data_IF_117375451856
#
_entry.id   IF_117375451856
#
_cell.length_a   1.000
_cell.length_b   1.000
_cell.length_c   1.000
_cell.angle_alpha   90.00
_cell.angle_beta   90.00
_cell.angle_gamma   90.00
#
_symmetry.space_group_name_H-M   'P 1'
#
loop_
_entity.id
_entity.type
_entity.pdbx_description
1 polymer ?
#
# COMPACT_ATOMS: atom_id res chain seq x y z
N UNK A 1 -24.74 33.92 -0.70
CA UNK A 1 -25.45 32.87 -1.02
C UNK A 1 -25.43 31.36 -1.83
N UNK A 2 -24.38 30.87 -1.66
CA UNK A 2 -23.67 30.32 -2.65
C UNK A 2 -24.27 28.63 -2.07
N UNK A 3 -24.94 28.48 -2.81
CA UNK A 3 -25.94 26.96 -2.89
C UNK A 3 -24.71 26.07 -3.19
N UNK A 4 -24.16 25.56 -2.64
CA UNK A 4 -23.29 24.19 -2.61
C UNK A 4 -23.63 23.71 -3.97
N UNK A 5 -23.17 23.64 -4.98
CA UNK A 5 -23.75 22.71 -6.11
C UNK A 5 -23.78 21.49 -5.94
N UNK A 6 -24.99 20.89 -5.75
CA UNK A 6 -25.45 19.73 -5.80
C UNK A 6 -24.64 19.10 -6.66
N UNK A 7 -23.58 17.88 -6.27
CA UNK A 7 -22.97 17.17 -7.76
C UNK A 7 -23.96 15.76 -6.94
N UNK A 8 -24.77 15.41 -8.28
CA UNK A 8 -25.48 14.05 -8.11
C UNK A 8 -24.87 12.91 -7.94
N UNK A 9 -24.94 12.21 -7.00
CA UNK A 9 -24.30 10.48 -6.52
C UNK A 9 -25.43 9.53 -6.82
N UNK A 10 -26.51 9.40 -7.15
CA UNK A 10 -27.85 8.61 -7.37
C UNK A 10 -28.30 9.14 -8.26
N UNK A 11 -28.82 8.40 -9.83
CA UNK A 11 -30.12 8.95 -10.07
C UNK A 11 -30.51 7.43 -10.79
N UNK A 12 -32.00 7.39 -10.44
CA UNK A 12 -33.06 6.58 -11.01
C UNK A 12 -33.86 7.04 -12.47
N UNK A 13 -33.61 6.27 -13.52
CA UNK A 13 -33.90 6.41 -14.48
C UNK A 13 -35.46 5.59 -14.21
N UNK A 14 -36.53 5.86 -15.00
CA UNK A 14 -37.74 4.85 -15.60
C UNK A 14 -38.55 4.99 -16.20
N UNK A 15 -37.90 4.29 -17.33
CA UNK A 15 -38.70 3.87 -19.07
C UNK A 15 -40.17 3.10 -19.24
N UNK A 16 -41.51 3.46 -18.90
CA UNK A 16 -42.27 2.73 -19.56
C UNK A 16 -42.61 2.37 -20.90
N UNK A 17 -42.75 1.52 -21.45
CA UNK A 17 -42.82 1.07 -22.57
C UNK A 17 -44.20 0.06 -23.19
N UNK A 18 -44.91 0.33 -24.20
CA UNK A 18 -45.91 -0.41 -24.59
C UNK A 18 -45.38 -1.04 -25.83
N UNK A 19 -45.42 -2.48 -25.59
CA UNK A 19 -45.32 -3.13 -26.37
C UNK A 19 -46.22 -4.29 -26.59
N UNK A 20 -46.70 -4.53 -28.23
CA UNK A 20 -47.39 -5.13 -29.05
C UNK A 20 -46.64 -6.68 -29.40
N UNK A 21 -47.01 -7.61 -28.06
CA UNK A 21 -46.18 -8.84 -29.04
C UNK A 21 -46.65 -9.74 -29.73
N UNK A 22 -46.50 -10.41 -30.83
CA UNK A 22 -46.73 -10.89 -32.44
C UNK A 22 -48.14 -12.12 -31.88
N UNK A 23 -48.00 -12.99 -30.62
CA UNK A 23 -48.34 -13.92 -29.65
C UNK A 23 -49.36 -13.60 -28.88
N UNK A 24 -49.77 -12.05 -28.81
CA UNK A 24 -50.93 -11.53 -27.67
C UNK A 24 -51.34 -10.34 -28.40
N UNK A 25 -53.03 -10.88 -28.35
CA UNK A 25 -54.01 -9.75 -28.61
C UNK A 25 -54.11 -8.17 -27.82
N UNK A 26 -53.41 -8.43 -26.64
CA UNK A 26 -53.57 -7.10 -25.91
C UNK A 26 -51.83 -6.80 -25.99
N UNK A 27 -51.90 -4.99 -26.14
CA UNK A 27 -50.53 -4.28 -25.56
C UNK A 27 -50.06 -4.78 -24.64
N UNK A 28 -48.81 -5.14 -24.10
CA UNK A 28 -48.09 -5.06 -22.46
C UNK A 28 -47.72 -4.01 -22.33
N UNK A 29 -47.94 -3.08 -20.84
CA UNK A 29 -47.04 -2.36 -20.24
C UNK A 29 -45.68 -3.03 -19.55
N UNK A 30 -44.79 -2.85 -20.21
CA UNK A 30 -43.21 -2.97 -19.49
C UNK A 30 -42.71 -1.61 -18.99
N UNK A 31 -42.21 -1.89 -17.82
CA UNK A 31 -41.03 -0.84 -16.94
C UNK A 31 -39.61 -1.38 -16.88
N UNK A 32 -38.95 -0.26 -17.25
CA UNK A 32 -37.19 -1.21 -17.50
C UNK A 32 -36.61 0.35 -16.14
N UNK A 33 -36.30 -0.33 -14.72
CA UNK A 33 -35.70 0.63 -14.25
C UNK A 33 -34.38 0.55 -13.63
N UNK A 34 -33.31 1.78 -14.09
CA UNK A 34 -31.63 2.12 -14.29
C UNK A 34 -31.53 2.91 -12.81
N UNK A 35 -30.74 2.16 -12.25
CA UNK A 35 -29.93 2.91 -11.10
C UNK A 35 -28.36 2.66 -11.26
N UNK A 36 -28.60 4.00 -10.80
CA UNK A 36 -26.96 4.54 -11.15
C UNK A 36 -26.49 5.16 -9.86
N UNK A 37 -25.66 4.52 -9.16
CA UNK A 37 -25.22 5.03 -8.07
C UNK A 37 -23.75 5.21 -8.22
N UNK A 38 -23.02 6.13 -7.69
CA UNK A 38 -21.51 6.44 -7.24
C UNK A 38 -21.21 6.29 -5.66
N UNK A 39 -20.51 5.44 -5.13
CA UNK A 39 -19.68 5.25 -4.08
C UNK A 39 -19.07 6.33 -3.34
N UNK A 40 -20.53 7.18 -3.22
CA UNK A 40 -19.29 8.43 -2.64
C UNK A 40 -19.26 8.18 -1.09
N UNK A 41 -18.23 7.85 -0.33
CA UNK A 41 -17.83 7.88 0.79
C UNK A 41 -18.90 6.92 1.88
N UNK A 42 -18.45 6.41 2.44
CA UNK A 42 -18.89 5.57 3.94
C UNK A 42 -20.17 5.50 4.50
N UNK A 43 -20.90 6.73 4.12
CA UNK A 43 -22.15 6.77 5.69
C UNK A 43 -23.62 7.02 4.85
N UNK A 44 -23.47 6.94 2.77
CA UNK A 44 -24.51 6.70 2.54
C UNK A 44 -25.61 5.31 2.38
N UNK A 45 -26.41 5.77 3.63
CA UNK A 45 -27.71 5.19 4.11
C UNK A 45 -27.76 3.82 2.95
N UNK A 46 -27.40 2.44 3.60
CA UNK A 46 -28.33 1.34 2.77
C UNK A 46 -29.57 1.52 2.31
N UNK A 47 -29.99 1.81 0.86
CA UNK A 47 -31.32 1.80 0.61
C UNK A 47 -31.88 0.84 0.08
N UNK A 48 -30.90 -0.37 0.02
CA UNK A 48 -31.68 -1.32 -0.62
C UNK A 48 -30.84 -3.09 -0.03
N UNK A 49 -31.47 -4.02 -0.14
CA UNK A 49 -30.80 -5.50 -0.09
C UNK A 49 -29.19 -5.63 -0.83
N UNK A 50 -29.16 -5.06 -1.66
CA UNK A 50 -27.86 -5.06 -2.82
C UNK A 50 -26.99 -3.61 -1.87
N UNK A 51 -27.04 -2.70 -1.09
CA UNK A 51 -25.95 -1.98 -0.43
C UNK A 51 -25.54 -2.72 0.70
N UNK A 52 -26.11 -3.85 0.89
CA UNK A 52 -25.85 -4.69 2.35
C UNK A 52 -24.87 -5.95 2.20
N UNK A 53 -24.89 -6.72 0.23
CA UNK A 53 -24.02 -7.28 -0.49
C UNK A 53 -22.99 -6.59 -0.53
N UNK A 54 -22.60 -5.10 -1.25
CA UNK A 54 -21.83 -4.12 -1.44
C UNK A 54 -20.52 -3.56 -0.21
N UNK A 55 -21.39 -3.34 1.08
CA UNK A 55 -20.93 -3.04 1.73
C UNK A 55 -19.87 -3.53 2.77
N UNK A 56 -19.54 -4.86 2.40
CA UNK A 56 -18.83 -5.81 2.16
C UNK A 56 -17.28 -5.88 1.51
N UNK A 57 -17.14 -5.20 0.25
CA UNK A 57 -16.53 -4.61 -0.64
C UNK A 57 -15.90 -3.15 -0.66
N UNK A 58 -14.75 -2.82 0.11
CA UNK A 58 -14.32 -1.73 0.56
C UNK A 58 -14.32 -0.89 -1.00
N UNK A 59 -14.36 -1.41 -2.38
CA UNK A 59 -13.49 -1.06 -3.42
C UNK A 59 -14.55 -1.04 -4.78
N UNK A 60 -15.70 -0.62 -4.21
CA UNK A 60 -16.62 -0.36 -5.43
C UNK A 60 -16.87 0.83 -5.84
N UNK A 61 -16.61 1.76 -6.83
CA UNK A 61 -16.38 2.75 -7.18
C UNK A 61 -17.89 3.78 -7.80
N UNK A 62 -18.61 2.83 -8.07
CA UNK A 62 -20.17 2.38 -8.54
C UNK A 62 -20.78 1.72 -9.15
N UNK A 63 -22.03 2.01 -8.87
CA UNK A 63 -22.83 0.44 -9.18
C UNK A 63 -23.94 0.93 -10.56
N UNK A 64 -24.36 -0.06 -11.31
CA UNK A 64 -25.22 0.03 -11.86
C UNK A 64 -26.51 -0.95 -12.12
N UNK A 65 -27.64 -0.74 -11.25
CA UNK A 65 -28.25 -1.95 -11.48
C UNK A 65 -29.55 -1.39 -12.72
N UNK A 66 -29.87 -2.68 -13.21
CA UNK A 66 -30.95 -2.76 -14.24
C UNK A 66 -32.44 -3.99 -13.60
N UNK A 67 -33.23 -3.08 -13.77
CA UNK A 67 -34.66 -3.92 -13.20
C UNK A 67 -35.46 -3.78 -14.47
N UNK A 68 -36.23 -5.33 -15.35
CA UNK A 68 -36.96 -5.29 -16.03
C UNK A 68 -38.25 -5.66 -15.56
N UNK A 69 -39.17 -5.03 -15.50
CA UNK A 69 -40.87 -5.95 -15.08
C UNK A 69 -41.49 -5.73 -16.60
N UNK A 70 -42.16 -6.93 -15.94
CA UNK A 70 -43.61 -6.99 -16.97
C UNK A 70 -42.99 -7.57 -18.31
N UNK A 71 -41.83 -8.34 -18.40
CA UNK A 71 -41.48 -8.93 -19.63
C UNK A 71 -41.37 -10.19 -19.96
N UNK A 72 -41.59 -10.94 -21.12
CA UNK A 72 -41.15 -11.99 -21.45
C UNK A 72 -39.70 -12.37 -21.79
N UNK A 73 -39.11 -13.71 -20.58
CA UNK A 73 -38.16 -13.99 -20.43
C UNK A 73 -37.00 -13.33 -21.61
N UNK A 74 -37.34 -14.06 -22.84
CA UNK A 74 -36.41 -14.06 -23.93
C UNK A 74 -35.88 -12.60 -24.06
N UNK A 75 -37.12 -11.74 -24.31
CA UNK A 75 -37.17 -10.05 -24.58
C UNK A 75 -36.06 -9.25 -23.18
N UNK A 76 -36.29 -10.00 -22.29
CA UNK A 76 -35.66 -9.28 -20.92
C UNK A 76 -34.29 -9.59 -21.01
N UNK A 77 -33.67 -10.70 -21.63
CA UNK A 77 -32.30 -11.22 -21.63
C UNK A 77 -31.94 -10.50 -22.81
N UNK A 78 -32.43 -9.98 -24.15
CA UNK A 78 -32.33 -9.57 -25.45
C UNK A 78 -31.91 -7.87 -24.85
N UNK A 79 -33.05 -7.17 -23.94
CA UNK A 79 -32.87 -5.94 -23.44
C UNK A 79 -31.51 -6.31 -22.26
N UNK A 80 -31.71 -6.82 -21.53
CA UNK A 80 -30.52 -6.48 -20.46
C UNK A 80 -28.91 -6.39 -21.36
N UNK A 81 -29.09 -7.34 -22.50
CA UNK A 81 -27.91 -7.81 -23.41
C UNK A 81 -27.57 -6.28 -23.87
N UNK A 82 -28.66 -5.96 -24.44
CA UNK A 82 -28.61 -4.07 -25.75
C UNK A 82 -27.74 -3.47 -24.38
N UNK A 83 -28.86 -3.11 -23.26
CA UNK A 83 -28.29 -2.24 -22.22
C UNK A 83 -27.02 -2.06 -21.59
N UNK A 84 -26.06 -3.63 -21.63
CA UNK A 84 -25.13 -3.79 -20.98
C UNK A 84 -23.92 -3.28 -22.33
N UNK A 85 -23.92 -3.39 -23.10
CA UNK A 85 -23.42 -3.48 -24.53
C UNK A 85 -23.60 -1.64 -24.57
N UNK A 86 -24.60 -1.29 -24.65
CA UNK A 86 -24.84 0.31 -24.35
C UNK A 86 -23.92 1.17 -23.38
N UNK A 87 -23.54 0.32 -22.48
CA UNK A 87 -23.07 0.82 -21.12
C UNK A 87 -21.40 0.28 -21.24
N UNK A 88 -21.16 -0.72 -21.52
CA UNK A 88 -19.57 -0.84 -22.07
C UNK A 88 -18.89 0.03 -22.46
N UNK A 89 -19.71 1.21 -22.91
CA UNK A 89 -18.23 2.22 -23.44
C UNK A 89 -17.99 2.98 -23.13
N UNK A 90 -18.95 2.87 -21.56
CA UNK A 90 -18.86 4.13 -20.12
C UNK A 90 -18.49 3.91 -18.91
N UNK A 91 -17.69 2.66 -19.33
CA UNK A 91 -16.80 1.66 -17.97
C UNK A 91 -15.92 1.73 -18.48
N UNK A 92 -14.58 2.37 -17.14
CA UNK A 92 -13.68 2.45 -17.18
C UNK A 92 -13.14 1.31 -16.71
N UNK A 93 -12.31 0.32 -17.33
CA UNK A 93 -11.62 -0.91 -17.32
C UNK A 93 -10.51 -0.73 -15.90
N UNK A 94 -10.64 -0.65 -14.54
CA UNK A 94 -9.79 -1.07 -13.91
C UNK A 94 -8.74 -2.00 -14.18
N UNK A 95 -7.56 -1.48 -14.66
CA UNK A 95 -6.15 -2.64 -14.91
C UNK A 95 -5.82 -3.70 -14.07
N UNK A 96 -5.90 -4.70 -14.32
CA UNK A 96 -5.46 -6.06 -13.33
C UNK A 96 -4.18 -5.61 -12.45
N UNK A 97 -3.67 -5.20 -12.79
CA UNK A 97 -1.92 -4.88 -11.77
C UNK A 97 -2.58 -4.08 -11.01
N UNK A 98 -3.46 -2.66 -10.44
CA UNK A 98 -4.36 -1.88 -9.96
C UNK A 98 -5.11 -3.03 -8.98
N UNK A 99 -5.43 -3.91 -9.23
CA UNK A 99 -6.45 -4.96 -8.77
C UNK A 99 -5.70 -5.43 -7.44
N UNK A 100 -4.62 -6.48 -7.84
CA UNK A 100 -3.64 -7.05 -7.40
C UNK A 100 -2.89 -6.06 -6.31
N UNK A 101 -2.18 -4.92 -6.68
CA UNK A 101 -1.62 -4.39 -6.04
C UNK A 101 -2.57 -3.70 -4.43
N UNK A 102 -4.06 -3.38 -4.75
CA UNK A 102 -5.21 -3.15 -3.92
C UNK A 102 -4.95 -4.13 -2.70
N UNK A 103 -5.25 -5.43 -3.28
CA UNK A 103 -5.64 -6.75 -2.52
C UNK A 103 -3.95 -6.86 -1.29
N UNK A 104 -3.21 -7.23 -2.36
CA UNK A 104 -1.93 -7.11 -1.12
C UNK A 104 -1.75 -5.87 -0.72
N UNK A 105 -2.19 -4.63 -0.43
CA UNK A 105 -1.96 -3.62 0.48
C UNK A 105 -3.06 -3.60 1.77
N UNK A 106 -4.35 -4.04 1.05
CA UNK A 106 -5.38 -4.32 2.01
C UNK A 106 -4.89 -5.55 3.14
N UNK A 107 -4.00 -6.42 2.68
CA UNK A 107 -3.54 -7.36 3.21
C UNK A 107 -2.75 -6.89 4.15
N UNK A 108 -1.75 -6.04 4.15
CA UNK A 108 -0.79 -5.45 4.76
C UNK A 108 -1.65 -4.16 5.99
N UNK A 109 -2.05 -5.02 7.27
CA UNK A 109 -3.01 -3.83 8.32
C UNK A 109 -1.33 -3.17 8.88
N UNK A 110 -1.38 -2.18 8.36
CA UNK A 110 -0.05 -1.64 8.93
C UNK A 110 -0.16 -1.56 10.62
N UNK A 111 -0.69 -1.76 11.36
CA UNK A 111 -1.11 -1.85 12.67
C UNK A 111 -0.62 -3.62 13.00
N UNK A 112 -0.83 -4.28 12.18
CA UNK A 112 0.06 -5.41 12.57
C UNK A 112 1.57 -6.11 12.30
N UNK A 113 2.27 -5.49 11.07
CA UNK A 113 3.12 -5.22 10.91
C UNK A 113 4.45 -4.60 11.70
N UNK A 114 3.87 -3.40 12.62
CA UNK A 114 4.76 -2.29 12.65
C UNK A 114 5.17 -3.00 14.53
N UNK A 115 4.58 -3.75 15.18
CA UNK A 115 4.49 -4.29 16.49
C UNK A 115 6.03 -5.30 16.46
N UNK A 116 5.69 -6.15 15.59
CA UNK A 116 6.95 -6.86 15.39
C UNK A 116 8.20 -6.53 14.78
N UNK A 117 8.01 -5.51 14.24
CA UNK A 117 9.74 -4.63 13.54
C UNK A 117 10.22 -3.55 14.71
N UNK A 118 9.34 -2.95 15.47
CA UNK A 118 9.88 -2.38 16.38
C UNK A 118 10.48 -3.02 17.76
N UNK A 119 10.07 -4.11 17.54
CA UNK A 119 10.48 -4.75 18.77
C UNK A 119 11.90 -5.97 18.17
N UNK A 120 11.72 -6.47 17.17
CA UNK A 120 12.86 -7.05 16.26
C UNK A 120 14.13 -6.29 15.96
N UNK A 121 14.22 -5.40 15.77
CA UNK A 121 14.75 -4.05 15.23
C UNK A 121 16.18 -3.80 16.19
N UNK A 122 15.67 -3.59 17.19
CA UNK A 122 16.52 -2.98 18.58
C UNK A 122 17.52 -4.50 18.80
N UNK A 123 16.49 -5.51 18.87
CA UNK A 123 17.62 -6.60 18.93
C UNK A 123 18.19 -7.02 18.06
N UNK A 124 17.81 -7.14 16.74
CA UNK A 124 19.03 -8.03 15.56
C UNK A 124 19.98 -7.00 15.34
N UNK A 125 19.91 -5.04 16.05
CA UNK A 125 21.08 -4.44 15.30
C UNK A 125 22.01 -4.70 16.81
N UNK A 126 21.84 -5.36 17.91
CA UNK A 126 22.65 -5.83 19.10
C UNK A 126 23.26 -6.78 18.61
N UNK A 127 22.89 -7.72 17.90
CA UNK A 127 23.76 -8.81 17.24
C UNK A 127 24.52 -8.28 15.92
N UNK A 128 24.32 -7.62 15.10
CA UNK A 128 24.51 -7.40 13.95
C UNK A 128 26.07 -7.00 13.81
N UNK A 129 25.99 -5.65 15.20
CA UNK A 129 27.06 -4.64 15.07
C UNK A 129 28.23 -5.76 16.31
N UNK A 130 27.99 -6.93 16.46
CA UNK A 130 29.29 -7.52 17.35
C UNK A 130 30.25 -7.99 16.10
N UNK A 131 30.77 -6.91 14.88
CA UNK A 131 31.17 -7.39 13.75
C UNK A 131 32.84 -8.68 14.10
N UNK A 132 33.11 -9.31 13.26
CA UNK A 132 34.17 -10.06 12.99
C UNK A 132 35.65 -9.40 14.03
N UNK A 133 35.50 -8.43 13.03
CA UNK A 133 36.86 -7.13 13.45
C UNK A 133 36.84 -7.00 14.70
N UNK A 134 36.38 -6.74 15.62
CA UNK A 134 36.70 -6.58 17.11
C UNK A 134 36.93 -7.88 17.79
N UNK A 135 36.61 -8.92 17.26
CA UNK A 135 36.88 -10.56 17.76
C UNK A 135 38.45 -10.81 17.31
N UNK A 136 38.77 -10.84 16.20
CA UNK A 136 40.20 -10.69 15.10
C UNK A 136 40.97 -10.43 16.36
N UNK A 137 41.34 -8.86 15.93
CA UNK A 137 41.65 -7.89 17.36
C UNK A 137 42.03 -8.36 18.18
N UNK A 138 41.11 -8.67 19.24
CA UNK A 138 40.69 -9.01 20.51
C UNK A 138 41.35 -10.37 20.96
N UNK A 139 40.97 -11.18 19.80
CA UNK A 139 41.78 -12.60 19.69
C UNK A 139 43.35 -12.41 19.55
N UNK A 140 43.75 -11.49 19.06
CA UNK A 140 45.10 -11.33 18.67
C UNK A 140 45.92 -10.58 19.98
N UNK A 141 45.37 -10.53 20.27
CA UNK A 141 45.93 -9.57 22.00
C UNK A 141 45.80 -10.49 23.02
N UNK A 142 44.98 -11.36 23.04
CA UNK A 142 44.81 -12.55 23.77
C UNK A 142 46.08 -13.67 23.53
N UNK A 143 46.15 -13.75 22.46
CA UNK A 143 46.97 -15.07 21.97
C UNK A 143 48.39 -14.07 22.17
N UNK A 144 48.79 -12.94 21.94
CA UNK A 144 50.08 -12.02 22.04
C UNK A 144 50.31 -12.65 24.14
N UNK A 145 49.32 -12.00 24.76
CA UNK A 145 49.32 -11.87 26.07
C UNK A 145 49.68 -13.75 26.73
N UNK A 146 48.90 -14.09 26.21
CA UNK A 146 48.72 -15.92 26.76
C UNK A 146 50.18 -16.83 26.23
N UNK A 147 50.92 -15.90 25.20
CA UNK A 147 51.98 -16.70 24.69
C UNK A 147 53.65 -16.18 25.64
N UNK A 148 53.16 -15.12 26.12
CA UNK A 148 54.31 -14.72 27.14
C UNK A 148 54.62 -15.82 28.56
N UNK A 149 56.03 -16.11 28.94
CA UNK A 149 56.18 -17.07 29.95
C UNK A 149 55.45 -16.97 31.01
N UNK A 150 54.56 -18.25 31.38
CA UNK A 150 53.86 -17.80 32.91
C UNK A 150 54.29 -17.89 34.10
N UNK A 151 55.19 -17.90 34.26
CA UNK A 151 56.02 -17.81 35.61
C UNK A 151 56.41 -16.45 36.23
N UNK A 152 56.69 -15.71 35.05
CA UNK A 152 57.16 -14.43 35.07
C UNK A 152 56.14 -13.32 36.09
N UNK A 153 56.36 -12.40 36.95
CA UNK A 153 55.83 -11.99 37.87
C UNK A 153 54.70 -10.73 37.12
N UNK A 154 55.49 -10.25 35.98
CA UNK A 154 55.72 -9.36 34.85
C UNK A 154 54.42 -10.06 34.22
N UNK A 155 54.18 -11.20 33.66
CA UNK A 155 53.19 -11.85 32.71
C UNK A 155 52.08 -12.16 33.20
N UNK A 156 52.12 -12.46 34.61
CA UNK A 156 50.98 -12.39 35.44
C UNK A 156 50.29 -11.04 35.89
N UNK A 157 51.07 -10.04 36.28
CA UNK A 157 50.67 -8.43 36.14
C UNK A 157 49.71 -8.07 34.88
N UNK A 158 50.60 -8.51 33.75
CA UNK A 158 49.84 -8.13 32.93
C UNK A 158 48.09 -8.79 31.90
N UNK A 159 48.66 -10.07 32.97
CA UNK A 159 47.38 -10.99 32.31
C UNK A 159 46.50 -10.44 33.52
N UNK A 160 46.52 -10.66 34.33
CA UNK A 160 45.64 -9.72 35.48
C UNK A 160 45.01 -8.33 35.26
N UNK A 161 46.00 -7.11 34.73
CA UNK A 161 45.33 -6.05 34.20
C UNK A 161 44.81 -6.35 32.90
N UNK A 162 44.87 -7.36 31.69
CA UNK A 162 44.19 -7.30 30.90
C UNK A 162 42.97 -8.19 31.27
N UNK A 163 42.69 -8.97 32.75
CA UNK A 163 41.43 -9.16 33.06
C UNK A 163 40.80 -8.14 33.72
N UNK A 164 41.23 -7.51 34.78
CA UNK A 164 40.62 -6.36 35.28
C UNK A 164 40.12 -5.21 34.20
N UNK A 165 41.03 -4.63 33.12
CA UNK A 165 40.94 -4.41 31.56
C UNK A 165 39.31 -4.48 31.66
N UNK A 166 39.48 -5.99 30.94
CA UNK A 166 38.18 -6.28 30.16
C UNK A 166 36.83 -6.45 31.30
N UNK A 167 37.34 -6.91 32.60
CA UNK A 167 35.83 -6.79 33.33
C UNK A 167 35.64 -5.48 33.47
N UNK A 168 36.27 -4.45 34.33
CA UNK A 168 35.79 -3.00 34.25
C UNK A 168 35.80 -2.33 33.21
N UNK A 169 36.15 -2.23 32.02
CA UNK A 169 36.42 -1.85 30.92
C UNK A 169 34.94 -2.27 29.57
N UNK A 170 34.47 -3.61 30.10
CA UNK A 170 33.20 -3.54 29.70
C UNK A 170 31.76 -3.11 29.57
N UNK A 171 31.84 -1.57 30.96
CA UNK A 171 31.29 -0.93 30.82
C UNK A 171 31.66 0.57 30.25
N UNK A 172 32.69 0.53 29.54
CA UNK A 172 32.59 2.25 29.00
C UNK A 172 31.87 2.02 27.21
N UNK A 173 30.86 2.95 27.61
CA UNK A 173 30.12 3.14 26.04
C UNK A 173 30.28 4.61 25.64
N UNK A 174 31.88 4.07 25.17
CA UNK A 174 32.33 5.52 23.89
C UNK A 174 32.33 5.39 22.72
N UNK A 175 32.34 3.80 21.80
CA UNK A 175 32.41 3.75 20.82
C UNK A 175 30.73 3.26 20.17
N UNK A 176 30.15 2.33 21.23
CA UNK A 176 28.96 1.73 21.45
C UNK A 176 27.77 2.57 21.21
N UNK A 177 27.61 3.92 22.25
CA UNK A 177 26.64 4.80 22.04
C UNK A 177 26.41 5.24 20.76
N UNK A 178 27.61 6.05 19.85
CA UNK A 178 27.15 6.98 18.99
C UNK A 178 27.07 5.95 17.42
N UNK A 179 27.82 4.80 17.12
CA UNK A 179 27.66 4.14 16.73
C UNK A 179 26.57 3.47 16.76
N UNK A 180 25.54 2.76 17.34
CA UNK A 180 24.45 1.99 17.92
C UNK A 180 23.44 3.02 17.26
N UNK A 181 24.18 4.37 18.03
CA UNK A 181 23.28 5.52 17.36
C UNK A 181 22.42 6.00 16.44
N UNK A 182 23.58 5.81 15.60
CA UNK A 182 23.45 5.97 14.46
C UNK A 182 22.89 4.88 13.44
N UNK A 183 23.33 3.53 14.13
CA UNK A 183 22.98 2.30 13.07
C UNK A 183 21.53 2.22 13.57
N UNK A 184 20.93 2.40 14.43
CA UNK A 184 19.55 2.40 15.11
C UNK A 184 18.54 3.83 14.09
N UNK A 185 19.73 5.17 14.06
CA UNK A 185 18.89 5.84 13.62
C UNK A 185 18.51 5.71 11.77
N UNK A 186 19.76 4.98 11.56
CA UNK A 186 19.54 4.75 9.75
C UNK A 186 18.24 3.52 9.92
N UNK A 187 18.26 2.72 10.43
CA UNK A 187 17.37 1.56 10.76
C UNK A 187 15.89 2.42 10.74
N UNK A 188 15.36 3.16 12.10
CA UNK A 188 14.53 4.10 11.85
C UNK A 188 14.18 4.97 10.49
N UNK A 189 14.90 5.43 10.30
CA UNK A 189 14.84 6.45 9.03
C UNK A 189 13.89 5.70 8.02
N UNK A 190 14.76 4.07 7.58
CA UNK A 190 14.23 3.05 6.39
C UNK A 190 12.72 2.76 6.90
N UNK A 191 12.39 2.77 8.04
CA UNK A 191 11.15 2.33 8.56
C UNK A 191 10.42 3.58 8.03
N UNK A 192 10.74 4.73 8.96
CA UNK A 192 9.97 6.20 8.07
C UNK A 192 9.42 6.23 6.85
N UNK A 193 10.77 6.18 6.18
CA UNK A 193 10.58 5.89 4.63
C UNK A 193 9.52 4.90 4.08
N UNK A 194 9.76 3.89 4.64
CA UNK A 194 8.77 2.39 4.26
C UNK A 194 7.08 2.38 4.33
N UNK A 195 7.01 3.45 5.44
CA UNK A 195 5.86 4.13 5.82
C UNK A 195 5.28 5.14 5.00
N UNK A 196 6.26 6.02 4.60
CA UNK A 196 5.90 7.29 3.47
C UNK A 196 5.67 6.44 2.19
N UNK A 197 6.15 5.36 1.76
CA UNK A 197 5.99 4.59 0.74
C UNK A 197 4.55 3.97 0.92
N UNK A 198 4.21 3.02 1.34
CA UNK A 198 2.97 2.57 1.73
C UNK A 198 1.82 3.45 1.73
N UNK A 199 2.01 4.59 2.61
CA UNK A 199 1.07 5.04 2.16
C UNK A 199 0.37 6.14 1.38
N UNK A 200 1.70 6.45 0.95
CA UNK A 200 1.28 6.86 -0.84
C UNK A 200 0.70 6.11 -1.71
N UNK A 201 1.38 4.81 -1.81
CA UNK A 201 0.81 3.90 -2.65
C UNK A 201 -0.33 3.33 -2.38
N UNK A 202 -0.93 3.28 -1.12
CA UNK A 202 -2.14 3.04 -0.66
C UNK A 202 -2.84 3.96 -1.41
N UNK A 203 -2.39 5.65 -1.47
CA UNK A 203 -3.09 6.63 -2.29
C UNK A 203 -2.90 6.40 -3.97
N UNK A 204 -2.36 6.22 -4.10
CA UNK A 204 -1.88 6.02 -5.86
C UNK A 204 -2.92 4.55 -6.32
N UNK A 205 -3.48 3.42 -5.32
CA UNK A 205 -4.29 2.44 -5.68
C UNK A 205 -5.38 2.43 -5.67
N UNK A 206 -6.23 3.76 -5.16
CA UNK A 206 -7.51 4.08 -4.80
C UNK A 206 -8.48 3.97 -6.20
N UNK A 207 -9.63 3.31 -5.95
CA UNK A 207 -10.79 2.91 -7.21
C UNK A 207 -10.53 4.01 -8.02
N UNK A 208 -10.83 4.18 -9.48
CA UNK A 208 -11.32 5.36 -10.21
C UNK A 208 -12.69 5.52 -9.84
N UNK A 209 -12.68 6.86 -9.05
CA UNK A 209 -14.09 7.92 -8.61
C UNK A 209 -14.81 7.37 -9.74
N UNK A 210 -16.39 6.73 -9.79
CA UNK A 210 -16.89 7.29 -10.60
C UNK A 210 -17.86 8.72 -10.46
N UNK A 211 -18.61 8.91 -11.53
CA UNK A 211 -19.16 10.42 -11.46
C UNK A 211 -20.86 10.30 -12.42
N UNK A 212 -22.17 10.40 -11.51
CA UNK A 212 -22.88 11.27 -12.80
C UNK A 212 -23.16 12.34 -12.90
N UNK A 213 -22.78 13.12 -14.23
CA UNK A 213 -22.71 14.21 -14.92
C UNK A 213 -23.97 14.43 -15.86
N UNK A 214 -24.58 15.26 -15.01
CA UNK A 214 -26.18 15.30 -15.37
C UNK A 214 -25.85 16.86 -15.80
N UNK A 215 -24.88 17.93 -15.23
CA UNK A 215 -25.00 19.41 -15.41
C UNK A 215 -23.47 19.66 -15.43
N UNK A 216 -23.31 21.05 -16.10
CA UNK A 216 -21.95 21.11 -16.40
C UNK A 216 -21.12 21.66 -15.28
N UNK A 217 -21.72 21.98 -14.23
CA UNK A 217 -20.95 21.84 -13.46
C UNK A 217 -20.45 20.67 -12.63
N UNK A 218 -21.17 19.38 -12.74
CA UNK A 218 -20.40 18.09 -12.00
C UNK A 218 -19.24 17.82 -12.87
N UNK A 219 -19.80 18.05 -14.49
CA UNK A 219 -18.46 17.78 -15.40
C UNK A 219 -17.52 18.57 -15.05
N UNK A 220 -17.49 20.14 -14.69
CA UNK A 220 -16.45 20.12 -14.43
C UNK A 220 -15.40 19.98 -13.32
N UNK A 221 -16.61 19.38 -12.07
CA UNK A 221 -16.28 18.94 -10.92
C UNK A 221 -15.32 17.52 -11.13
N UNK A 222 -16.46 16.48 -12.23
CA UNK A 222 -15.52 15.34 -12.56
C UNK A 222 -14.06 16.08 -12.91
N UNK A 223 -13.57 16.81 -13.84
CA UNK A 223 -12.56 16.98 -14.58
C UNK A 223 -11.14 17.44 -13.03
N UNK A 224 -11.94 18.46 -12.36
CA UNK A 224 -11.03 18.79 -11.22
C UNK A 224 -10.45 17.47 -10.45
N UNK A 225 -11.62 16.74 -9.95
CA UNK A 225 -11.25 15.70 -9.39
C UNK A 225 -9.88 14.86 -10.28
N UNK A 226 -10.32 14.15 -11.44
CA UNK A 226 -9.77 13.58 -12.70
C UNK A 226 -8.17 14.16 -12.39
N UNK A 227 -7.84 15.62 -12.53
CA UNK A 227 -7.07 16.06 -12.41
C UNK A 227 -5.94 15.97 -11.06
N UNK A 228 -5.87 15.99 -10.29
CA UNK A 228 -5.87 16.21 -8.67
C UNK A 228 -5.41 14.43 -8.41
N UNK A 229 -6.01 13.76 -9.34
CA UNK A 229 -6.14 12.08 -8.98
C UNK A 229 -4.48 11.51 -10.26
N UNK A 230 -3.97 12.38 -10.43
CA UNK A 230 -2.74 12.34 -11.44
C UNK A 230 -1.29 11.52 -10.49
N UNK A 231 -1.02 10.58 -10.64
CA UNK A 231 -0.42 9.84 -10.35
C UNK A 231 1.14 10.70 -10.05
N UNK A 232 2.14 11.18 -8.96
CA UNK A 232 2.74 11.95 -8.25
C UNK A 232 3.84 10.89 -8.72
N UNK A 233 4.95 11.70 -10.00
CA UNK A 233 5.51 11.13 -10.84
C UNK A 233 6.96 11.10 -9.92
N UNK A 234 6.85 11.94 -9.25
CA UNK A 234 8.19 12.22 -8.07
C UNK A 234 8.06 11.14 -6.88
N UNK A 235 7.00 10.07 -6.70
CA UNK A 235 7.43 9.24 -5.95
C UNK A 235 8.04 7.86 -6.49
N UNK A 236 7.65 7.28 -8.19
CA UNK A 236 8.59 7.08 -9.12
C UNK A 236 10.04 7.04 -9.21
N UNK A 237 10.38 8.38 -9.32
CA UNK A 237 11.75 8.88 -9.36
C UNK A 237 12.44 8.80 -7.70
N UNK A 238 11.91 9.02 -6.44
CA UNK A 238 12.24 8.81 -5.54
C UNK A 238 12.85 7.44 -5.70
N UNK A 239 12.18 6.39 -5.69
CA UNK A 239 12.43 4.88 -5.72
C UNK A 239 13.56 4.56 -6.62
N UNK A 240 13.36 5.05 -8.17
CA UNK A 240 14.68 5.13 -8.71
C UNK A 240 15.81 5.49 -8.18
N UNK A 241 15.78 6.25 -7.65
CA UNK A 241 16.80 7.49 -6.32
C UNK A 241 17.78 5.91 -6.18
N UNK A 242 16.59 5.56 -4.77
CA UNK A 242 16.64 4.45 -3.63
C UNK A 242 17.49 3.42 -4.40
N UNK A 243 16.57 2.71 -5.67
CA UNK A 243 16.98 1.42 -6.03
C UNK A 243 18.57 1.43 -6.53
N UNK A 244 18.84 2.62 -7.58
CA UNK A 244 19.82 3.40 -8.14
C UNK A 244 21.24 2.96 -7.33
N UNK A 245 20.82 3.62 -5.56
CA UNK A 245 21.99 3.84 -4.68
C UNK A 245 22.21 2.64 -4.23
N UNK A 246 21.02 1.51 -4.35
CA UNK A 246 21.53 -0.20 -3.49
C UNK A 246 22.29 -0.43 -4.50
N UNK A 247 22.21 -0.27 -5.67
CA UNK A 247 22.71 -0.63 -6.89
C UNK A 247 24.08 -1.02 -7.05
N UNK A 248 24.13 0.66 -6.63
CA UNK A 248 25.53 1.25 -6.94
C UNK A 248 26.58 0.69 -5.97
N UNK A 249 25.82 0.57 -4.80
CA UNK A 249 26.36 0.24 -3.53
C UNK A 249 27.11 -1.04 -3.41
N UNK A 250 26.22 -2.33 -3.72
CA UNK A 250 26.54 -3.91 -4.65
C UNK A 250 27.39 -4.20 -5.37
N UNK A 251 27.22 -3.20 -6.64
CA UNK A 251 28.50 -3.34 -7.59
C UNK A 251 29.59 -2.87 -7.19
N UNK A 252 29.77 -2.00 -6.14
CA UNK A 252 31.00 -1.12 -5.63
C UNK A 252 31.72 -2.55 -5.00
N UNK A 253 30.91 -3.03 -4.05
CA UNK A 253 31.19 -3.78 -2.82
C UNK A 253 31.86 -5.01 -3.90
N UNK A 254 30.79 -5.50 -4.61
CA UNK A 254 31.46 -6.87 -5.54
C UNK A 254 32.47 -6.08 -6.72
N UNK A 255 33.13 -4.94 -7.17
CA UNK A 255 34.29 -5.03 -8.20
C UNK A 255 35.21 -4.52 -6.59
N UNK A 256 35.01 -4.20 -5.65
CA UNK A 256 36.38 -4.42 -4.78
C UNK A 256 36.64 -5.84 -3.97
N UNK A 257 35.46 -7.01 -4.05
CA UNK A 257 35.70 -7.91 -4.15
C UNK A 257 36.95 -8.95 -4.99
N UNK A 258 36.64 -8.74 -6.26
CA UNK A 258 37.18 -9.05 -7.40
C UNK A 258 38.54 -8.41 -7.61
N UNK A 259 38.71 -7.26 -7.03
CA UNK A 259 40.10 -6.66 -7.07
C UNK A 259 41.11 -6.65 -6.07
N UNK A 260 40.63 -7.62 -4.80
CA UNK A 260 41.02 -8.30 -3.58
C UNK A 260 41.80 -9.78 -3.94
#
# INVERSE_FOLDING_TARGET
SDILGAVHTDVNLNFGIIINFPNKDIPEKQEIIIHLATSSDNNSHARDLFDIALSKKEAISGIVAIEINHTERTWADDMLTMISNSLDDIWIKEPKYKKVLRWILSMIRLEVLFIPIIILAPILSIFTFRSQDDKDAEYSKYLEISSEESTSLIGVHKKLDFISEKFFNTTQPTIFDNFTFFGFGIFVATIIIFLIVIFTMKESVKPPVSFVTLTTKTEKYMEEVLQDNKVNLWILSFFGAVFTGIIISYTYEFLKFLTS
#
